data_IF_610447978765
#
_entry.id   IF_610447978765
#
_cell.length_a   1.000
_cell.length_b   1.000
_cell.length_c   1.000
_cell.angle_alpha   90.00
_cell.angle_beta   90.00
_cell.angle_gamma   90.00
#
_symmetry.space_group_name_H-M   'P 1'
#
loop_
_entity.id
_entity.type
_entity.pdbx_description
1 polymer ?
#
# COMPACT_ATOMS: atom_id res chain seq x y z
N UNK A 1 1.57 24.45 -30.34
CA UNK A 1 -0.08 24.47 -29.56
C UNK A 1 0.15 24.70 -28.08
N UNK A 2 -0.35 25.99 -27.48
CA UNK A 2 -0.40 26.81 -26.51
C UNK A 2 -0.52 25.58 -25.13
N UNK A 3 0.52 25.38 -24.43
CA UNK A 3 1.31 24.50 -23.37
C UNK A 3 0.54 24.75 -22.06
N UNK A 4 -1.00 25.72 -22.17
CA UNK A 4 -1.28 26.35 -20.77
C UNK A 4 -2.83 25.82 -20.33
N UNK A 5 -3.47 24.76 -21.49
CA UNK A 5 -4.34 24.34 -20.50
C UNK A 5 -4.70 22.96 -20.18
N UNK A 6 -3.32 21.61 -19.96
CA UNK A 6 -3.52 20.64 -19.79
C UNK A 6 -3.48 20.44 -18.37
N UNK A 7 -3.26 20.86 -17.36
CA UNK A 7 -2.62 20.82 -16.12
C UNK A 7 -3.64 21.98 -15.18
N UNK A 8 -5.13 21.51 -14.97
CA UNK A 8 -5.97 22.59 -14.36
C UNK A 8 -5.89 21.81 -13.21
N UNK A 9 -6.12 22.28 -12.09
CA UNK A 9 -6.31 22.43 -10.30
C UNK A 9 -7.65 22.50 -10.37
N UNK A 10 -8.69 22.30 -11.39
CA UNK A 10 -9.93 22.33 -11.04
C UNK A 10 -10.65 20.94 -10.80
N UNK A 11 -10.78 20.97 -9.92
CA UNK A 11 -12.32 19.84 -9.31
C UNK A 11 -13.45 19.86 -10.17
N UNK A 12 -13.43 19.43 -10.99
CA UNK A 12 -14.72 19.28 -12.39
C UNK A 12 -15.78 18.47 -11.37
N UNK A 13 -16.91 18.38 -12.12
CA UNK A 13 -18.08 17.61 -11.62
C UNK A 13 -18.16 15.95 -11.66
N UNK A 14 -17.65 15.71 -12.67
CA UNK A 14 -16.80 14.32 -13.61
C UNK A 14 -15.96 13.80 -12.72
N UNK A 15 -14.54 14.67 -12.27
CA UNK A 15 -13.78 14.11 -11.54
C UNK A 15 -14.27 14.04 -9.89
N UNK A 16 -14.87 14.71 -9.64
CA UNK A 16 -15.79 14.85 -8.06
C UNK A 16 -16.33 13.56 -8.08
N UNK A 17 -16.97 12.52 -8.98
CA UNK A 17 -17.94 11.78 -9.37
C UNK A 17 -17.13 10.38 -9.25
N UNK A 18 -15.94 10.60 -10.82
CA UNK A 18 -15.12 9.56 -10.18
C UNK A 18 -14.51 8.82 -9.44
N UNK A 19 -13.88 10.19 -8.31
CA UNK A 19 -13.32 9.58 -7.16
C UNK A 19 -14.01 9.41 -6.29
N UNK A 20 -15.55 9.95 -6.10
CA UNK A 20 -16.65 9.39 -5.05
C UNK A 20 -16.86 7.63 -5.40
N UNK A 21 -16.80 7.73 -7.03
CA UNK A 21 -17.08 6.10 -7.19
C UNK A 21 -15.71 5.18 -6.65
N UNK A 22 -14.62 5.74 -7.14
CA UNK A 22 -13.58 4.41 -6.72
C UNK A 22 -13.11 4.68 -5.65
N UNK A 23 -13.16 5.85 -4.98
CA UNK A 23 -12.95 6.04 -2.97
C UNK A 23 -14.57 4.83 -2.74
N UNK A 24 -15.38 4.77 -3.21
CA UNK A 24 -16.99 3.97 -2.38
C UNK A 24 -16.05 2.67 -2.93
N UNK A 25 -15.88 1.91 -3.68
CA UNK A 25 -14.85 1.01 -4.52
C UNK A 25 -13.79 -0.01 -3.23
N UNK A 26 -13.32 1.46 -3.32
CA UNK A 26 -12.19 0.83 -2.61
C UNK A 26 -12.10 0.99 -1.08
N UNK A 27 -13.26 2.17 -0.35
CA UNK A 27 -13.37 1.84 1.08
C UNK A 27 -14.19 0.99 1.76
N UNK A 28 -15.25 0.20 0.49
CA UNK A 28 -16.32 -0.73 0.62
C UNK A 28 -16.19 -1.61 0.46
N UNK A 29 -15.09 -2.62 -0.39
CA UNK A 29 -15.26 -3.60 -1.07
C UNK A 29 -13.63 -3.75 -1.81
N UNK A 30 -12.67 -3.03 -1.29
CA UNK A 30 -11.24 -3.47 -1.74
C UNK A 30 -10.05 -3.34 -0.01
N UNK A 31 -10.95 -2.43 0.46
CA UNK A 31 -10.01 -2.30 1.67
C UNK A 31 -11.16 -2.78 2.95
N UNK A 32 -10.35 -3.81 4.01
CA UNK A 32 -11.93 -3.46 5.26
C UNK A 32 -11.53 -2.22 5.98
N UNK A 33 -10.64 -1.53 6.22
CA UNK A 33 -9.82 -0.10 7.06
C UNK A 33 -9.61 0.41 6.38
N UNK A 34 -9.77 1.68 6.79
CA UNK A 34 -8.64 2.93 5.86
C UNK A 34 -8.62 3.91 6.91
N UNK A 35 -7.45 4.74 7.35
CA UNK A 35 -6.79 5.15 8.35
C UNK A 35 -5.87 6.31 7.93
N UNK A 36 -6.42 7.59 8.23
CA UNK A 36 -5.91 8.79 7.78
C UNK A 36 -5.56 9.55 9.15
N UNK A 37 -4.10 8.99 9.23
CA UNK A 37 -3.56 9.94 10.61
C UNK A 37 -2.90 11.60 10.11
N UNK A 38 -3.26 12.20 11.21
CA UNK A 38 -2.88 13.75 11.18
C UNK A 38 -3.32 14.25 10.17
N UNK A 39 -4.59 14.23 9.68
CA UNK A 39 -5.28 14.71 8.25
C UNK A 39 -5.00 16.38 8.01
N UNK A 40 -5.13 16.75 9.29
CA UNK A 40 -4.81 18.19 9.70
C UNK A 40 -4.02 18.97 9.05
N UNK A 41 -2.56 18.37 9.18
CA UNK A 41 -1.18 18.63 8.66
C UNK A 41 -1.60 18.86 6.78
N UNK A 42 -2.18 18.74 6.80
CA UNK A 42 -2.37 19.06 4.79
C UNK A 42 -2.79 20.41 4.72
N UNK A 43 -1.70 21.13 4.55
CA UNK A 43 -2.52 23.08 4.20
C UNK A 43 -3.20 22.93 3.54
N UNK A 44 -4.22 23.80 3.84
CA UNK A 44 -5.45 24.73 3.63
C UNK A 44 -5.39 24.79 1.70
N UNK A 45 -6.29 24.54 0.43
CA UNK A 45 -6.59 24.96 -0.68
C UNK A 45 -5.89 26.11 -0.92
N UNK A 46 -5.26 26.37 -2.22
CA UNK A 46 -4.62 27.34 -2.57
C UNK A 46 -2.90 27.75 -2.10
N UNK A 47 -2.82 26.71 -0.82
CA UNK A 47 -0.88 26.78 -0.30
C UNK A 47 -0.53 25.73 -1.24
N UNK A 48 0.86 26.25 -2.02
CA UNK A 48 1.81 25.22 -2.67
C UNK A 48 2.39 24.35 -2.36
N UNK A 49 1.85 23.18 -2.53
CA UNK A 49 2.09 22.10 -1.79
C UNK A 49 3.32 20.83 -2.40
N UNK A 50 3.78 20.17 -2.16
CA UNK A 50 4.66 19.27 -2.97
C UNK A 50 4.39 17.84 -1.95
N UNK A 51 4.18 16.33 -1.88
CA UNK A 51 3.72 15.95 -0.83
C UNK A 51 4.78 14.85 -1.71
N UNK A 52 5.68 14.22 -0.50
CA UNK A 52 6.24 13.42 -0.71
C UNK A 52 6.51 12.30 0.53
N UNK A 53 6.20 10.83 -0.11
CA UNK A 53 5.70 9.84 0.29
C UNK A 53 6.91 8.61 0.11
N UNK A 54 6.54 7.35 0.59
CA UNK A 54 7.14 6.28 0.54
C UNK A 54 6.42 5.56 -0.33
N UNK A 55 6.99 4.85 -1.39
CA UNK A 55 6.33 4.10 -2.05
C UNK A 55 6.28 2.45 -2.21
N UNK A 56 5.01 2.06 -1.36
CA UNK A 56 5.07 0.77 -0.62
C UNK A 56 3.85 -0.29 -1.96
N UNK A 57 2.66 0.51 -2.56
CA UNK A 57 2.34 -0.33 -2.91
C UNK A 57 1.24 0.57 -4.36
N UNK A 58 2.31 1.30 -5.25
CA UNK A 58 2.07 1.49 -6.46
C UNK A 58 0.89 2.45 -6.85
N UNK A 59 -0.06 2.76 -7.45
CA UNK A 59 -1.20 3.46 -7.64
C UNK A 59 -1.88 3.56 -6.22
N UNK A 60 -2.11 2.65 -5.63
CA UNK A 60 -2.74 2.43 -4.12
C UNK A 60 -2.03 3.82 -3.31
N UNK A 61 -0.75 4.04 -3.37
CA UNK A 61 -0.27 4.77 -2.45
C UNK A 61 -0.66 6.45 -2.89
N UNK A 62 -0.79 6.68 -4.06
CA UNK A 62 -1.67 7.74 -5.09
C UNK A 62 -3.23 7.68 -4.50
N UNK A 63 -3.92 6.97 -4.26
CA UNK A 63 -5.23 6.41 -4.03
C UNK A 63 -5.52 7.24 -2.51
N UNK A 64 -4.62 6.71 -2.08
CA UNK A 64 -4.79 7.26 -0.65
C UNK A 64 -4.76 8.67 -0.03
N UNK A 65 -4.16 9.71 -0.37
CA UNK A 65 -3.58 11.18 -0.89
C UNK A 65 -4.97 11.42 -1.76
N UNK A 66 -5.58 10.85 -3.10
CA UNK A 66 -6.58 11.39 -3.47
C UNK A 66 -7.88 11.38 -3.12
N UNK A 67 -8.07 10.02 -1.88
CA UNK A 67 -9.31 10.29 -1.23
C UNK A 67 -9.44 11.07 0.18
N UNK A 68 -8.24 10.89 0.62
CA UNK A 68 -8.34 12.01 1.65
C UNK A 68 -8.28 13.29 1.43
N UNK A 69 -7.45 13.95 0.62
CA UNK A 69 -7.22 15.27 0.30
C UNK A 69 -8.60 15.62 -0.71
N UNK A 70 -9.82 16.12 -0.28
CA UNK A 70 -10.81 16.16 -1.18
C UNK A 70 -11.12 17.93 -1.41
N UNK A 71 -10.24 18.58 -0.75
CA UNK A 71 -10.33 20.52 -1.34
C UNK A 71 -9.42 21.04 -2.89
N UNK A 72 -9.04 19.99 -3.01
CA UNK A 72 -8.02 19.93 -4.47
C UNK A 72 -7.63 18.42 -5.38
N UNK A 73 -6.99 19.14 -6.27
CA UNK A 73 -7.18 17.71 -7.64
C UNK A 73 -5.27 17.73 -6.63
N UNK A 74 -4.86 16.81 -6.74
CA UNK A 74 -3.58 16.30 -6.30
C UNK A 74 -3.10 15.16 -7.81
N UNK A 75 -1.73 16.30 -8.43
CA UNK A 75 -1.02 16.11 -9.54
C UNK A 75 -0.15 15.01 -9.29
N UNK A 76 0.47 13.71 -10.16
CA UNK A 76 1.24 13.22 -9.59
C UNK A 76 2.71 12.88 -10.68
N UNK A 77 3.74 12.33 -10.62
CA UNK A 77 4.44 12.14 -11.66
C UNK A 77 4.27 10.96 -11.70
N UNK A 78 4.02 10.07 -12.67
CA UNK A 78 3.77 8.72 -13.24
C UNK A 78 4.89 8.42 -14.51
N UNK A 79 4.79 7.19 -14.70
CA UNK A 79 5.51 6.70 -15.76
C UNK A 79 5.14 6.98 -16.85
N UNK A 80 6.17 7.73 -17.82
CA UNK A 80 6.08 8.21 -19.10
C UNK A 80 5.67 7.27 -20.19
N UNK A 81 5.46 5.88 -20.29
CA UNK A 81 5.04 4.56 -20.72
C UNK A 81 3.74 4.25 -20.47
N UNK A 82 3.44 4.74 -19.83
CA UNK A 82 1.56 4.84 -19.64
C UNK A 82 0.91 6.20 -20.43
N UNK A 83 1.74 6.98 -21.04
CA UNK A 83 0.99 7.72 -21.71
C UNK A 83 1.49 7.57 -22.97
N UNK A 84 2.20 6.64 -23.73
CA UNK A 84 2.27 6.13 -25.14
C UNK A 84 1.16 5.12 -25.55
N UNK A 85 0.18 4.75 -24.71
CA UNK A 85 -0.60 3.55 -24.70
C UNK A 85 -2.10 4.27 -25.51
N UNK A 86 -2.08 5.75 -25.65
CA UNK A 86 -2.99 5.97 -27.32
C UNK A 86 -3.14 7.21 -26.74
N UNK A 87 -3.64 7.89 -27.72
CA UNK A 87 -4.22 10.00 -27.30
C UNK A 87 -5.44 9.71 -26.68
N UNK A 88 -6.37 8.93 -25.98
CA UNK A 88 -7.20 8.76 -25.47
C UNK A 88 -7.14 8.82 -24.40
N UNK A 89 -5.85 7.62 -24.35
CA UNK A 89 -5.39 7.40 -22.57
C UNK A 89 -4.60 8.64 -21.75
N UNK A 90 -3.97 9.17 -22.84
CA UNK A 90 -2.92 9.74 -22.55
C UNK A 90 -3.74 11.33 -22.21
N UNK A 91 -4.78 11.82 -22.89
CA UNK A 91 -5.81 13.25 -22.51
C UNK A 91 -6.80 12.46 -20.99
N UNK A 92 -6.93 11.27 -21.13
CA UNK A 92 -7.43 10.80 -19.92
C UNK A 92 -6.35 10.98 -18.64
N UNK A 93 -5.55 10.42 -18.43
CA UNK A 93 -4.13 10.39 -17.88
C UNK A 93 -3.78 11.95 -17.51
N UNK A 94 -4.20 12.92 -18.35
CA UNK A 94 -3.51 14.34 -18.13
C UNK A 94 -5.16 15.10 -17.30
N UNK A 95 -6.12 14.59 -17.50
CA UNK A 95 -7.17 14.92 -17.02
C UNK A 95 -7.13 14.39 -15.46
N UNK A 96 -6.77 13.18 -14.96
CA UNK A 96 -6.69 12.96 -13.83
C UNK A 96 -5.74 13.87 -13.37
N UNK A 97 -4.84 14.03 -13.86
CA UNK A 97 -4.00 15.43 -13.05
C UNK A 97 -2.53 14.29 -13.09
N UNK A 98 -2.42 13.24 -13.88
CA UNK A 98 -1.22 12.72 -13.91
C UNK A 98 -0.34 13.16 -14.95
N UNK A 99 1.15 13.47 -14.74
CA UNK A 99 2.34 14.19 -15.22
C UNK A 99 3.27 13.08 -15.79
N UNK A 100 3.62 13.23 -17.35
CA UNK A 100 5.06 11.75 -17.35
C UNK A 100 5.91 12.17 -16.78
N UNK A 101 6.91 11.17 -16.56
CA UNK A 101 8.00 10.90 -15.55
C UNK A 101 8.66 9.83 -16.91
N UNK A 102 10.04 10.84 -17.27
CA UNK A 102 10.98 9.98 -17.91
C UNK A 102 11.81 9.19 -17.37
N UNK A 103 12.49 8.02 -17.34
CA UNK A 103 13.75 7.13 -16.34
C UNK A 103 14.56 7.16 -17.23
N UNK A 104 15.97 8.05 -16.69
CA UNK A 104 17.21 7.68 -17.65
C UNK A 104 17.64 6.33 -18.29
N UNK A 105 17.34 4.96 -17.21
CA UNK A 105 17.21 3.67 -17.55
C UNK A 105 16.72 3.27 -18.73
N UNK A 106 16.13 3.73 -18.90
CA UNK A 106 14.47 3.21 -20.21
C UNK A 106 15.10 4.48 -21.22
N UNK A 107 14.88 5.19 -21.12
CA UNK A 107 14.60 6.29 -22.42
C UNK A 107 15.29 7.22 -22.85
N UNK A 108 17.08 6.84 -22.00
CA UNK A 108 18.55 7.66 -22.49
C UNK A 108 18.18 9.16 -22.07
N UNK A 109 19.11 10.01 -22.72
CA UNK A 109 19.43 10.98 -23.29
C UNK A 109 18.32 11.75 -22.77
N UNK A 110 17.17 11.93 -24.10
CA UNK A 110 16.08 11.90 -24.00
C UNK A 110 15.10 12.32 -22.77
N UNK A 111 15.50 11.51 -22.19
CA UNK A 111 14.86 11.34 -20.61
C UNK A 111 14.86 13.44 -20.28
N UNK A 112 15.91 13.37 -20.08
CA UNK A 112 16.67 14.65 -19.47
C UNK A 112 15.73 15.68 -19.91
N UNK A 113 15.52 15.90 -21.20
CA UNK A 113 15.09 17.00 -21.61
C UNK A 113 13.32 16.99 -21.95
N UNK A 114 12.50 15.60 -21.42
CA UNK A 114 11.47 15.21 -21.67
C UNK A 114 11.05 15.67 -19.60
N UNK A 115 11.75 15.45 -19.04
CA UNK A 115 11.72 15.87 -17.40
C UNK A 115 11.79 16.90 -17.45
N UNK A 116 12.18 17.76 -18.15
CA UNK A 116 12.21 19.59 -17.87
C UNK A 116 10.96 19.89 -18.38
N UNK A 117 10.62 19.54 -19.83
CA UNK A 117 8.97 20.07 -19.62
C UNK A 117 8.02 19.22 -18.36
N UNK A 118 8.22 18.58 -18.00
CA UNK A 118 7.18 17.82 -16.74
C UNK A 118 7.14 18.76 -15.41
N UNK A 119 8.80 18.76 -15.36
CA UNK A 119 9.26 19.42 -14.01
C UNK A 119 8.79 21.06 -14.20
N UNK A 120 8.72 21.46 -15.43
CA UNK A 120 8.15 22.87 -15.34
C UNK A 120 6.51 22.78 -15.44
N UNK A 121 5.85 22.08 -15.75
CA UNK A 121 4.32 21.74 -15.72
C UNK A 121 4.14 21.44 -14.10
N UNK A 122 4.92 20.67 -13.49
CA UNK A 122 4.70 20.46 -11.89
C UNK A 122 4.89 22.04 -11.26
N UNK A 123 6.22 22.98 -11.68
CA UNK A 123 5.99 24.47 -11.11
C UNK A 123 4.78 25.17 -11.25
N UNK A 124 4.54 24.93 -12.60
CA UNK A 124 3.12 25.47 -13.15
C UNK A 124 1.75 25.27 -12.11
N UNK A 125 1.55 24.05 -11.94
CA UNK A 125 0.92 23.53 -10.78
C UNK A 125 0.58 24.51 -9.16
N UNK A 126 2.47 24.21 -8.68
CA UNK A 126 2.79 24.62 -7.72
C UNK A 126 2.34 26.45 -7.61
N UNK A 127 2.97 26.95 -8.50
CA UNK A 127 2.72 28.41 -8.96
C UNK A 127 1.35 29.03 -9.06
N UNK A 128 0.28 28.10 -9.39
CA UNK A 128 -0.76 28.66 -9.08
C UNK A 128 -2.03 27.72 -7.78
N UNK A 129 -0.83 27.42 -6.65
CA UNK A 129 -1.24 27.06 -5.70
C UNK A 129 -1.89 26.04 -5.74
N UNK A 130 -1.36 25.13 -6.43
CA UNK A 130 -1.75 23.64 -6.48
C UNK A 130 -0.88 22.91 -5.54
N UNK A 131 -1.46 21.52 -5.99
CA UNK A 131 -0.46 19.99 -5.16
C UNK A 131 -0.06 19.20 -6.37
N UNK A 132 1.56 18.98 -6.10
CA UNK A 132 1.81 17.98 -6.91
C UNK A 132 2.42 16.86 -5.54
N UNK A 133 2.49 15.53 -6.20
CA UNK A 133 2.66 14.34 -5.00
C UNK A 133 3.41 13.43 -6.33
N UNK A 134 5.16 13.52 -5.40
CA UNK A 134 5.90 12.11 -5.89
C UNK A 134 6.47 11.08 -4.86
N UNK A 135 6.80 9.96 -5.44
CA UNK A 135 7.44 9.09 -4.41
C UNK A 135 8.75 9.24 -5.08
N UNK A 136 9.75 9.96 -4.24
CA UNK A 136 11.16 9.71 -4.23
C UNK A 136 11.87 8.79 -4.40
N UNK A 137 11.95 7.72 -3.73
CA UNK A 137 12.58 6.42 -4.10
C UNK A 137 12.92 5.71 -5.53
N UNK A 138 12.17 6.94 -6.33
CA UNK A 138 11.63 5.91 -7.52
C UNK A 138 11.24 4.22 -7.96
N UNK A 139 11.61 3.63 -7.31
CA UNK A 139 11.00 2.28 -7.30
C UNK A 139 10.38 1.50 -5.78
N UNK A 140 9.89 0.05 -6.06
CA UNK A 140 9.11 -0.21 -5.24
C UNK A 140 10.31 -0.69 -4.17
N UNK A 141 9.78 -1.30 -3.49
CA UNK A 141 10.59 -2.52 -2.74
C UNK A 141 9.81 -2.95 -1.50
N UNK A 142 9.84 -4.88 -2.22
CA UNK A 142 8.53 -5.64 -1.63
C UNK A 142 8.84 -5.32 0.11
N UNK A 143 9.70 -4.82 0.74
CA UNK A 143 10.03 -4.66 2.27
C UNK A 143 10.03 -2.98 2.66
N UNK A 144 9.74 -3.07 4.20
CA UNK A 144 9.61 -1.90 4.92
C UNK A 144 10.78 -1.75 4.96
N UNK A 145 11.38 -0.90 4.07
CA UNK A 145 12.56 -0.56 3.97
C UNK A 145 13.10 0.75 3.25
N UNK A 146 13.02 2.01 4.20
CA UNK A 146 13.34 3.28 3.00
C UNK A 146 14.32 3.65 2.11
N UNK A 147 13.99 3.52 0.57
CA UNK A 147 15.20 3.54 -0.45
C UNK A 147 15.91 5.05 -0.57
N UNK A 148 17.21 5.20 -0.81
CA UNK A 148 17.39 6.25 -1.43
C UNK A 148 16.75 7.22 -2.19
N UNK A 149 16.45 8.77 -1.81
CA UNK A 149 15.79 9.71 -2.45
C UNK A 149 16.75 10.24 -3.91
N UNK A 150 15.44 10.39 -4.75
CA UNK A 150 15.95 11.19 -5.96
C UNK A 150 15.93 12.52 -5.90
N UNK A 151 16.65 13.54 -6.09
CA UNK A 151 15.96 15.22 -6.01
C UNK A 151 14.85 15.52 -6.66
N UNK A 152 14.55 15.08 -7.59
CA UNK A 152 13.31 15.35 -8.42
C UNK A 152 12.32 16.70 -7.72
N UNK A 153 11.81 16.00 -6.69
CA UNK A 153 10.70 16.76 -5.79
C UNK A 153 11.24 18.45 -5.33
N UNK A 154 12.47 18.26 -4.69
CA UNK A 154 13.35 19.52 -4.14
C UNK A 154 13.66 20.23 -5.61
N UNK A 155 14.00 19.63 -6.71
CA UNK A 155 14.31 20.69 -7.59
C UNK A 155 13.20 21.13 -8.34
N UNK A 156 11.24 20.86 -8.29
CA UNK A 156 10.71 21.38 -8.54
C UNK A 156 10.07 22.12 -7.89
N UNK A 157 10.33 21.87 -5.96
CA UNK A 157 9.79 22.82 -5.14
C UNK A 157 10.52 24.17 -5.19
N UNK A 158 12.01 24.26 -5.52
CA UNK A 158 12.95 25.29 -5.26
C UNK A 158 12.87 25.81 -6.61
N UNK A 159 12.27 25.12 -7.64
CA UNK A 159 12.24 25.87 -9.34
C UNK A 159 11.18 26.71 -9.68
N UNK A 160 10.23 26.55 -8.63
CA UNK A 160 9.09 27.25 -8.58
C UNK A 160 8.87 28.05 -7.47
N UNK A 161 9.85 27.67 -6.60
CA UNK A 161 10.17 29.39 -5.61
C UNK A 161 10.77 30.53 -6.38
N UNK A 162 12.11 30.02 -6.91
CA UNK A 162 12.54 31.00 -8.10
C UNK A 162 11.71 31.05 -8.91
N UNK A 163 11.06 30.94 -9.92
CA UNK A 163 9.70 31.37 -10.87
C UNK A 163 9.18 32.39 -10.40
N UNK A 164 8.87 31.98 -9.13
CA UNK A 164 7.72 33.28 -8.25
C UNK A 164 8.91 34.50 -7.96
N UNK A 165 9.93 34.27 -8.14
CA UNK A 165 10.83 35.31 -7.23
C UNK A 165 11.27 35.57 -6.04
N UNK A 166 10.74 33.92 -5.62
CA UNK A 166 10.81 34.04 -3.73
C UNK A 166 9.66 34.32 -2.97
N UNK A 167 8.89 34.81 -4.17
CA UNK A 167 7.70 35.55 -3.52
C UNK A 167 6.39 34.46 -3.21
N UNK A 168 6.70 33.43 -3.29
CA UNK A 168 5.09 32.11 -2.71
C UNK A 168 6.11 30.94 -1.92
N UNK A 169 5.21 31.11 -0.22
CA UNK A 169 5.81 29.91 0.08
C UNK A 169 5.54 28.71 -0.36
N UNK A 170 6.28 27.66 -0.57
CA UNK A 170 5.92 26.66 -1.03
C UNK A 170 5.90 25.52 0.27
N UNK A 171 5.25 24.39 0.43
CA UNK A 171 5.63 23.47 1.67
C UNK A 171 5.80 22.44 1.15
N UNK A 172 6.68 21.46 1.98
CA UNK A 172 6.90 20.09 1.26
C UNK A 172 6.03 19.01 2.44
N UNK A 173 5.39 18.16 2.27
CA UNK A 173 4.15 17.45 3.46
C UNK A 173 5.28 15.96 3.21
N UNK A 174 5.83 15.85 4.10
CA UNK A 174 6.31 14.25 4.19
C UNK A 174 4.93 13.51 4.92
N UNK A 175 4.91 12.19 4.09
CA UNK A 175 3.93 11.16 4.16
C UNK A 175 4.42 9.67 4.31
N UNK A 176 3.47 8.81 4.81
CA UNK A 176 4.00 7.31 4.60
C UNK A 176 2.44 6.83 4.43
N UNK A 177 3.07 6.01 3.76
CA UNK A 177 1.75 4.85 3.77
C UNK A 177 2.06 3.23 4.14
N UNK A 178 0.76 3.06 4.72
CA UNK A 178 1.01 1.28 5.12
C UNK A 178 0.28 0.87 5.52
N UNK A 179 0.14 -0.41 5.05
CA UNK A 179 -0.57 -1.79 4.73
C UNK A 179 -0.47 -2.82 5.46
N UNK A 180 -1.91 -3.37 6.39
CA UNK A 180 -1.50 -4.56 6.49
C UNK A 180 -1.14 -5.99 6.03
N UNK A 181 -1.22 -5.74 4.38
CA UNK A 181 -0.51 -6.97 3.39
C UNK A 181 -0.94 -5.70 1.85
N UNK A 182 0.37 -6.44 1.48
CA UNK A 182 0.38 -5.59 -0.10
C UNK A 182 -0.87 -6.24 -1.39
N UNK A 183 -0.75 -7.59 -1.67
CA UNK A 183 -1.53 -8.14 -1.97
C UNK A 183 -2.56 -8.98 -1.91
N UNK A 184 -3.33 -8.67 -0.99
CA UNK A 184 -4.19 -9.13 -0.36
C UNK A 184 -6.03 -7.94 -0.26
N UNK A 185 -7.03 -8.65 -0.79
CA UNK A 185 -8.19 -7.59 -1.06
C UNK A 185 -8.38 -8.37 0.62
N UNK A 186 -9.39 -7.09 1.13
CA UNK A 186 -10.19 -6.95 2.43
C UNK A 186 -8.71 -6.56 3.23
N UNK A 187 -7.74 -5.96 3.19
CA UNK A 187 -6.61 -5.40 4.30
C UNK A 187 -7.30 -4.19 4.62
N UNK A 188 -6.21 -4.06 5.71
CA UNK A 188 -6.17 -2.34 6.10
C UNK A 188 -5.12 -1.88 5.62
N UNK A 189 -5.49 -0.28 5.21
CA UNK A 189 -4.62 0.89 4.30
C UNK A 189 -4.61 1.90 5.36
N UNK A 190 -3.20 2.64 6.01
CA UNK A 190 -2.89 3.40 6.51
C UNK A 190 -2.13 5.02 5.59
N UNK A 191 -3.06 6.42 5.38
CA UNK A 191 -2.25 7.36 5.48
C UNK A 191 -1.70 8.30 6.26
N UNK A 192 -0.49 8.56 6.96
CA UNK A 192 -0.12 9.02 7.59
C UNK A 192 0.95 10.64 7.13
N UNK A 193 0.53 11.63 8.03
CA UNK A 193 0.84 12.88 6.87
C UNK A 193 1.67 13.16 8.11
N UNK A 194 3.06 14.06 7.67
CA UNK A 194 3.71 14.09 8.95
C UNK A 194 3.69 16.12 8.90
N UNK A 195 4.66 16.93 9.66
CA UNK A 195 4.47 17.93 9.76
C UNK A 195 5.36 18.97 8.43
N UNK A 196 4.36 20.16 7.90
CA UNK A 196 4.87 20.65 6.68
C UNK A 196 5.64 21.04 6.48
N UNK A 197 6.57 20.89 6.02
CA UNK A 197 8.20 22.14 6.07
C UNK A 197 8.25 22.61 4.75
N UNK A 198 8.13 24.20 5.46
CA UNK A 198 8.39 25.54 4.65
C UNK A 198 9.59 24.92 3.93
N UNK A 199 10.29 25.59 2.60
CA UNK A 199 11.11 25.69 2.03
C UNK A 199 11.30 27.06 2.20
N UNK A 200 10.52 28.51 2.29
CA UNK A 200 10.84 29.85 2.63
C UNK A 200 12.26 29.74 3.10
N UNK A 201 12.29 29.53 4.25
CA UNK A 201 13.31 29.96 5.31
C UNK A 201 15.28 29.42 4.65
N UNK A 202 14.76 28.21 4.00
CA UNK A 202 16.45 28.48 2.30
C UNK A 202 16.52 28.71 1.63
N UNK A 203 15.58 29.70 1.28
CA UNK A 203 15.99 30.52 -0.15
C UNK A 203 17.19 31.55 -0.20
N UNK A 204 17.32 32.45 0.44
CA UNK A 204 18.45 32.64 0.61
C UNK A 204 20.03 31.76 0.45
N UNK A 205 19.73 30.58 1.49
CA UNK A 205 20.91 29.99 0.79
C UNK A 205 21.19 29.15 -0.16
N UNK A 206 19.50 29.08 -0.70
CA UNK A 206 19.35 28.48 -2.05
C UNK A 206 20.11 29.09 -3.19
N UNK A 207 19.50 30.63 -3.04
CA UNK A 207 20.62 31.80 -4.01
C UNK A 207 21.88 31.80 -4.10
N UNK A 208 22.78 30.72 -2.68
CA UNK A 208 24.24 31.07 -2.84
C UNK A 208 24.59 29.69 -3.26
N UNK A 209 23.89 28.84 -2.23
CA UNK A 209 24.70 27.55 -1.95
C UNK A 209 23.25 26.31 -2.06
N UNK A 210 22.70 26.32 -3.69
CA UNK A 210 21.60 25.74 -4.35
C UNK A 210 21.43 24.15 -3.66
N UNK A 211 22.78 23.57 -3.58
CA UNK A 211 22.97 21.54 -2.95
C UNK A 211 23.03 21.37 -1.69
N UNK A 212 23.36 22.51 -1.14
CA UNK A 212 23.36 23.45 0.30
C UNK A 212 21.88 23.31 0.76
N UNK A 213 21.14 23.76 0.41
CA UNK A 213 19.76 23.98 0.71
C UNK A 213 18.89 22.75 0.37
N UNK A 214 19.50 22.03 -0.49
CA UNK A 214 18.50 21.15 -0.97
C UNK A 214 18.83 20.00 0.22
N UNK A 215 20.08 19.69 0.12
CA UNK A 215 20.73 18.56 1.08
C UNK A 215 19.66 18.98 2.42
N UNK A 216 19.75 20.07 3.16
CA UNK A 216 19.12 20.15 4.68
C UNK A 216 17.66 19.79 4.46
N UNK A 217 16.93 20.35 3.42
CA UNK A 217 15.56 20.30 3.26
C UNK A 217 15.16 18.81 3.13
N UNK A 218 15.89 17.36 2.50
CA UNK A 218 16.33 16.44 1.92
C UNK A 218 16.07 15.94 3.56
N UNK A 219 17.29 16.03 4.29
CA UNK A 219 17.33 15.54 5.31
C UNK A 219 16.30 15.70 6.51
N UNK A 220 15.53 16.81 6.60
CA UNK A 220 14.22 16.99 6.97
C UNK A 220 13.14 16.41 6.79
N UNK A 221 12.92 16.08 5.65
CA UNK A 221 11.83 15.60 4.93
C UNK A 221 12.05 13.73 5.12
N UNK A 222 13.13 13.14 4.78
CA UNK A 222 13.58 12.30 5.07
C UNK A 222 13.55 11.77 6.57
N UNK A 223 14.17 12.10 7.73
CA UNK A 223 14.13 12.21 8.87
C UNK A 223 12.54 12.05 9.21
N UNK A 224 11.38 12.36 8.46
CA UNK A 224 10.20 12.54 9.21
C UNK A 224 9.36 11.58 8.23
N UNK A 225 9.44 10.73 7.37
CA UNK A 225 9.27 9.94 6.54
C UNK A 225 9.87 8.44 7.22
N UNK A 226 10.83 8.23 7.88
CA UNK A 226 11.59 7.31 8.43
C UNK A 226 11.16 6.91 9.88
N UNK A 227 11.20 8.18 10.17
CA UNK A 227 10.23 8.28 11.95
C UNK A 227 8.49 7.79 11.80
N UNK A 228 8.35 8.05 10.67
CA UNK A 228 6.15 7.90 10.62
C UNK A 228 6.53 6.59 10.11
N UNK A 229 7.06 5.50 9.15
CA UNK A 229 7.50 4.24 8.36
C UNK A 229 7.97 3.18 9.78
N UNK A 230 7.67 1.69 8.98
CA UNK A 230 8.48 0.93 9.44
C UNK A 230 9.48 0.93 8.60
N UNK A 231 11.24 0.90 9.21
CA UNK A 231 11.84 0.93 8.45
C UNK A 231 13.08 -0.46 9.18
N UNK A 232 12.90 -1.25 8.45
CA UNK A 232 13.59 -2.83 8.40
C UNK A 232 15.02 -2.22 7.89
N UNK A 233 15.83 -1.71 8.52
CA UNK A 233 17.58 -1.63 7.79
C UNK A 233 18.59 -3.19 7.46
N UNK A 234 17.67 -3.71 8.65
CA UNK A 234 18.90 -5.24 8.24
C UNK A 234 18.03 -6.38 7.33
N UNK A 235 18.53 -6.28 5.88
CA UNK A 235 17.65 -6.63 4.94
C UNK A 235 18.92 -8.17 4.61
N UNK A 236 19.33 -8.54 5.15
CA UNK A 236 20.21 -10.15 5.33
C UNK A 236 19.07 -10.63 6.28
N UNK A 237 18.45 -10.44 7.18
CA UNK A 237 17.84 -10.73 7.98
C UNK A 237 16.12 -10.47 8.17
N UNK A 238 16.04 -9.50 7.32
CA UNK A 238 14.24 -9.35 7.07
C UNK A 238 13.65 -10.00 7.09
N UNK A 239 13.44 -11.13 6.65
CA UNK A 239 12.07 -12.44 6.77
C UNK A 239 11.94 -12.93 8.16
N UNK A 240 13.16 -12.75 8.76
CA UNK A 240 13.01 -13.27 10.36
C UNK A 240 12.59 -12.43 11.18
N UNK A 241 12.72 -11.03 11.15
CA UNK A 241 12.18 -9.72 11.43
C UNK A 241 10.77 -9.13 10.85
N UNK A 242 10.51 -9.83 10.23
CA UNK A 242 9.29 -9.84 9.67
C UNK A 242 8.28 -10.96 10.16
N UNK A 243 8.74 -11.58 10.38
CA UNK A 243 8.13 -12.62 10.71
C UNK A 243 7.67 -12.69 12.52
N UNK A 244 8.71 -12.08 13.29
CA UNK A 244 8.67 -11.67 14.25
C UNK A 244 7.44 -11.04 15.02
N UNK A 245 7.53 -10.13 14.18
CA UNK A 245 6.52 -9.05 13.93
C UNK A 245 4.88 -9.05 13.79
N UNK A 246 5.30 -9.93 12.20
CA UNK A 246 3.92 -9.97 12.48
C UNK A 246 2.90 -11.41 12.74
N UNK A 247 3.66 -12.37 13.61
CA UNK A 247 3.00 -13.57 14.17
C UNK A 247 3.00 -13.53 15.36
N UNK A 248 1.97 -14.52 16.07
CA UNK A 248 1.21 -14.29 17.38
C UNK A 248 2.10 -13.54 18.38
N UNK A 249 3.44 -13.37 18.79
CA UNK A 249 4.39 -12.57 19.49
C UNK A 249 4.62 -11.25 19.11
N UNK A 250 4.22 -10.85 18.12
CA UNK A 250 4.01 -9.18 17.42
C UNK A 250 3.15 -9.19 18.05
N UNK A 251 2.12 -9.48 18.12
CA UNK A 251 0.61 -9.45 18.72
C UNK A 251 0.54 -9.00 20.60
N UNK A 252 1.18 -9.89 21.11
CA UNK A 252 1.43 -10.48 22.37
C UNK A 252 1.97 -8.84 22.80
N UNK A 253 3.23 -8.87 21.56
CA UNK A 253 4.32 -7.59 22.25
C UNK A 253 3.09 -5.96 21.74
N UNK A 254 2.15 -6.47 20.92
CA UNK A 254 1.87 -4.91 20.98
C UNK A 254 0.72 -4.50 22.33
N UNK A 255 0.21 -5.63 22.64
CA UNK A 255 -0.82 -5.48 23.99
C UNK A 255 -0.12 -5.36 25.13
N UNK A 256 1.27 -5.73 25.47
CA UNK A 256 2.04 -5.76 26.59
C UNK A 256 2.73 -4.14 26.37
N UNK A 257 2.68 -3.07 24.78
CA UNK A 257 2.52 -2.16 25.15
C UNK A 257 1.42 -1.07 25.68
N UNK A 258 0.42 -2.04 25.74
CA UNK A 258 -1.03 -1.18 25.49
C UNK A 258 -1.69 -0.33 24.59
N UNK A 259 -1.17 -1.26 23.70
CA UNK A 259 -1.12 -1.26 21.96
C UNK A 259 -2.43 -2.23 21.48
N UNK A 260 -3.47 -1.69 20.55
CA UNK A 260 -4.10 -2.83 20.04
C UNK A 260 -3.82 -3.01 18.64
N UNK A 261 -3.48 -4.64 18.68
CA UNK A 261 -2.82 -4.96 17.64
C UNK A 261 -3.82 -5.34 16.25
N UNK A 262 -5.02 -4.87 16.75
CA UNK A 262 -6.28 -5.13 15.65
C UNK A 262 -6.43 -3.11 15.17
N UNK A 263 -5.44 -2.64 15.06
CA UNK A 263 -5.53 -0.95 14.55
C UNK A 263 -4.72 -0.89 14.10
N UNK A 264 -4.64 -0.86 12.93
CA UNK A 264 -3.13 -0.45 11.92
C UNK A 264 -2.23 0.29 12.68
N UNK A 265 -2.26 1.97 12.57
CA UNK A 265 -1.66 2.79 13.30
C UNK A 265 -1.11 2.74 14.66
N UNK A 266 -1.82 1.54 15.50
CA UNK A 266 -1.14 1.72 16.85
C UNK A 266 0.11 0.28 16.71
N UNK A 267 -0.29 -0.72 15.59
CA UNK A 267 0.16 -2.01 15.53
C UNK A 267 1.45 -1.76 14.85
N UNK A 268 1.87 -0.28 14.10
CA UNK A 268 2.77 0.30 13.19
C UNK A 268 3.70 0.52 14.03
N UNK A 269 3.48 1.33 15.47
CA UNK A 269 4.19 2.01 16.71
C UNK A 269 4.65 1.28 17.17
N UNK A 270 3.96 -0.13 17.58
CA UNK A 270 4.53 -1.43 18.25
C UNK A 270 5.77 -2.04 17.62
N UNK A 271 5.51 -2.45 15.89
CA UNK A 271 6.47 -2.82 15.22
C UNK A 271 7.64 -2.12 15.23
N UNK A 272 7.41 -0.95 14.94
CA UNK A 272 9.17 0.01 15.14
C UNK A 272 9.28 -0.05 16.32
N UNK A 273 8.71 -0.29 17.30
CA UNK A 273 8.91 -0.26 18.50
C UNK A 273 10.12 -1.82 18.69
N UNK A 274 9.44 -2.52 18.18
CA UNK A 274 10.25 -4.34 18.34
C UNK A 274 10.79 -4.42 17.44
N UNK A 275 11.27 -3.53 16.18
CA UNK A 275 12.45 -3.61 15.04
C UNK A 275 13.38 -3.05 15.60
N UNK A 276 13.16 -1.80 16.53
CA UNK A 276 14.46 -0.86 17.15
C UNK A 276 15.18 -1.99 18.32
N UNK A 277 13.93 -2.47 19.08
CA UNK A 277 14.20 -3.02 20.29
C UNK A 277 15.31 -4.53 19.85
N UNK A 278 14.80 -4.93 18.24
CA UNK A 278 15.71 -6.06 18.09
C UNK A 278 17.13 -5.76 17.32
N UNK A 279 17.33 -4.60 16.64
CA UNK A 279 18.27 -4.17 16.10
C UNK A 279 19.49 -3.94 17.50
N UNK A 280 19.09 -3.43 18.47
CA UNK A 280 19.66 -3.59 19.83
C UNK A 280 20.73 -4.49 20.06
N UNK A 281 19.87 -6.12 20.15
CA UNK A 281 20.85 -7.21 20.44
C UNK A 281 21.89 -7.37 19.74
N UNK A 282 22.32 -7.01 18.60
CA UNK A 282 23.54 -7.23 17.91
C UNK A 282 23.49 -8.63 17.14
N UNK A 283 24.47 -9.24 16.91
CA UNK A 283 24.67 -10.24 15.83
C UNK A 283 25.05 -11.14 16.37
N UNK A 284 25.45 -11.27 17.57
CA UNK A 284 25.95 -12.44 18.61
C UNK A 284 24.40 -12.95 19.39
N UNK A 285 23.28 -11.91 19.83
CA UNK A 285 22.54 -12.51 20.47
C UNK A 285 21.12 -12.76 19.38
N UNK A 286 20.96 -12.31 18.39
CA UNK A 286 20.27 -12.40 17.07
C UNK A 286 20.25 -13.27 16.51
N UNK A 287 21.65 -13.70 15.75
CA UNK A 287 21.87 -14.59 15.12
C UNK A 287 21.77 -15.94 15.12
N UNK A 288 21.40 -16.59 16.30
CA UNK A 288 20.66 -17.87 16.63
C UNK A 288 19.43 -17.67 16.71
N UNK A 289 18.75 -16.62 17.09
CA UNK A 289 17.88 -16.20 16.95
C UNK A 289 17.00 -16.31 15.66
N UNK A 290 17.34 -15.45 14.59
CA UNK A 290 16.92 -15.34 13.40
C UNK A 290 17.73 -17.02 12.15
N UNK A 291 18.44 -17.71 12.99
CA UNK A 291 18.36 -18.70 12.22
C UNK A 291 17.26 -19.49 12.86
N UNK A 292 16.71 -19.64 13.37
CA UNK A 292 16.09 -20.31 14.35
C UNK A 292 14.42 -20.18 13.99
N UNK A 293 14.06 -18.74 13.33
CA UNK A 293 13.13 -18.11 12.98
C UNK A 293 12.95 -18.55 11.49
N UNK A 294 14.49 -18.77 10.28
CA UNK A 294 14.88 -18.70 9.05
C UNK A 294 14.08 -20.04 8.96
N UNK A 295 14.54 -21.31 9.73
CA UNK A 295 14.23 -22.89 9.73
C UNK A 295 13.04 -23.17 9.98
N UNK A 296 12.48 -22.27 10.88
CA UNK A 296 10.72 -22.21 11.13
C UNK A 296 9.68 -22.26 9.75
N UNK A 297 10.60 -21.08 9.28
CA UNK A 297 9.85 -20.60 8.12
C UNK A 297 10.19 -21.58 6.92
N UNK A 298 11.24 -22.31 6.98
CA UNK A 298 11.40 -23.56 5.63
C UNK A 298 10.82 -24.53 6.44
N UNK A 299 10.30 -25.09 7.54
CA UNK A 299 9.35 -26.06 7.94
C UNK A 299 8.03 -25.87 7.74
N UNK A 300 7.09 -24.58 7.47
CA UNK A 300 6.54 -24.14 7.49
C UNK A 300 5.94 -23.88 5.98
N UNK A 301 6.71 -23.54 5.13
CA UNK A 301 6.96 -23.78 3.72
C UNK A 301 7.12 -25.15 3.04
N UNK A 302 7.81 -25.82 3.68
CA UNK A 302 7.80 -27.26 2.50
C UNK A 302 6.58 -28.08 3.44
N UNK A 303 5.83 -27.62 4.82
CA UNK A 303 4.87 -28.21 5.18
C UNK A 303 3.74 -28.44 4.33
N UNK A 304 3.55 -26.92 4.06
CA UNK A 304 2.25 -25.74 3.32
C UNK A 304 1.37 -25.30 4.15
N UNK A 305 2.21 -25.51 5.81
CA UNK A 305 1.45 -24.47 6.35
C UNK A 305 1.49 -23.02 6.85
N UNK A 306 1.68 -22.45 7.67
CA UNK A 306 1.86 -20.96 8.20
C UNK A 306 1.60 -20.59 9.66
N UNK A 307 1.93 -19.35 10.22
CA UNK A 307 2.11 -18.96 11.30
C UNK A 307 0.08 -19.08 12.03
N UNK A 308 -0.61 -18.68 11.32
CA UNK A 308 -1.87 -19.33 11.63
C UNK A 308 -2.52 -20.50 12.07
N UNK A 309 -1.66 -21.35 11.46
CA UNK A 309 -1.94 -23.09 11.95
C UNK A 309 -1.26 -23.49 13.02
N UNK A 310 -0.01 -22.59 13.44
CA UNK A 310 0.72 -22.79 14.58
C UNK A 310 0.15 -21.83 15.62
N UNK A 311 -0.28 -20.77 15.64
CA UNK A 311 -0.87 -20.24 16.45
C UNK A 311 -2.84 -20.69 16.86
N UNK A 312 -3.09 -21.42 16.11
CA UNK A 312 -4.48 -21.98 16.97
C UNK A 312 -4.60 -23.52 17.10
N UNK A 313 -5.78 -24.01 17.22
CA UNK A 313 -6.00 -25.45 17.47
C UNK A 313 -6.08 -25.71 16.86
N UNK A 314 -5.88 -26.70 15.34
CA UNK A 314 -6.38 -27.51 14.33
C UNK A 314 -6.69 -28.63 14.73
N UNK A 315 -7.73 -29.19 14.26
CA UNK A 315 -8.67 -30.15 14.51
C UNK A 315 -9.22 -30.84 13.43
N UNK A 316 -9.25 -32.29 13.06
CA UNK A 316 -10.05 -33.19 11.95
C UNK A 316 -11.03 -32.46 12.21
N UNK A 317 -12.29 -32.51 13.21
CA UNK A 317 -13.45 -31.76 12.66
C UNK A 317 -13.61 -30.71 12.51
N UNK A 318 -12.59 -29.72 12.67
CA UNK A 318 -12.45 -28.26 12.12
C UNK A 318 -12.46 -28.15 10.68
N UNK A 319 -11.68 -29.32 9.89
CA UNK A 319 -10.96 -29.14 8.40
C UNK A 319 -12.54 -29.15 7.91
N UNK A 320 -12.78 -30.79 8.75
CA UNK A 320 -14.25 -31.68 7.76
C UNK A 320 -15.36 -30.33 8.06
N UNK A 321 -15.50 -30.18 8.75
CA UNK A 321 -16.75 -28.35 8.86
C UNK A 321 -16.51 -27.34 7.63
N UNK A 322 -14.80 -27.29 7.45
CA UNK A 322 -14.58 -26.05 6.66
C UNK A 322 -14.77 -26.97 5.69
N UNK A 323 -14.51 -28.03 4.85
CA UNK A 323 -14.80 -29.03 3.87
C UNK A 323 -16.38 -28.84 3.21
N UNK A 324 -16.86 -28.93 4.58
CA UNK A 324 -18.49 -29.27 4.44
C UNK A 324 -19.44 -27.62 4.22
N UNK A 325 -18.68 -26.55 5.09
CA UNK A 325 -19.14 -24.85 4.34
C UNK A 325 -18.39 -24.95 3.10
N UNK A 326 -17.65 -25.38 2.36
CA UNK A 326 -16.86 -25.30 1.12
C UNK A 326 -17.91 -25.90 -0.35
N UNK A 327 -18.29 -27.29 0.05
CA UNK A 327 -19.37 -27.77 -0.04
C UNK A 327 -20.64 -27.57 -0.66
N UNK A 328 -21.33 -26.96 0.71
CA UNK A 328 -22.35 -26.40 0.96
C UNK A 328 -22.54 -25.29 0.46
N UNK A 329 -21.65 -24.19 0.18
CA UNK A 329 -21.29 -22.48 -0.42
C UNK A 329 -20.81 -22.50 -2.06
N UNK A 330 -20.35 -23.85 -2.56
CA UNK A 330 -19.54 -24.17 -3.90
C UNK A 330 -20.94 -23.97 -5.19
N UNK A 331 -22.05 -23.66 -4.99
CA UNK A 331 -22.91 -23.35 -5.86
C UNK A 331 -22.52 -21.79 -6.40
N UNK A 332 -22.86 -21.22 -4.83
CA UNK A 332 -22.67 -19.77 -4.69
C UNK A 332 -21.56 -19.31 -5.05
N UNK A 333 -20.38 -20.20 -5.04
CA UNK A 333 -18.87 -19.54 -5.70
C UNK A 333 -19.10 -20.24 -6.78
N UNK A 334 -19.49 -21.02 -7.85
CA UNK A 334 -19.44 -20.77 -9.18
C UNK A 334 -20.20 -20.06 -9.55
N UNK A 335 -21.24 -19.43 -8.85
CA UNK A 335 -22.21 -18.26 -10.05
C UNK A 335 -21.45 -16.95 -9.68
N UNK A 336 -20.88 -16.37 -8.31
CA UNK A 336 -19.64 -15.99 -8.52
C UNK A 336 -18.72 -15.59 -8.85
N UNK A 337 -18.11 -16.92 -9.45
CA UNK A 337 -17.06 -17.09 -10.22
C UNK A 337 -16.67 -16.13 -11.36
N UNK A 338 -17.86 -15.58 -12.60
CA UNK A 338 -17.90 -15.25 -13.97
C UNK A 338 -16.87 -13.56 -13.68
N UNK A 339 -17.74 -13.36 -12.89
CA UNK A 339 -16.73 -11.49 -12.57
C UNK A 339 -15.55 -11.45 -11.73
N UNK A 340 -15.28 -12.53 -10.69
CA UNK A 340 -14.64 -12.43 -9.82
C UNK A 340 -12.82 -13.28 -10.85
N UNK A 341 -13.00 -13.93 -12.33
CA UNK A 341 -11.93 -14.79 -12.93
C UNK A 341 -11.36 -13.34 -13.93
N UNK A 342 -12.54 -12.64 -14.23
CA UNK A 342 -12.21 -11.50 -14.90
C UNK A 342 -11.30 -10.24 -14.05
N UNK A 343 -12.08 -10.06 -12.90
CA UNK A 343 -11.67 -9.32 -11.73
C UNK A 343 -10.40 -9.36 -11.06
N UNK A 344 -9.61 -10.84 -10.79
CA UNK A 344 -8.50 -11.23 -10.71
C UNK A 344 -7.70 -11.96 -11.94
N UNK A 345 -7.97 -12.16 -12.49
CA UNK A 345 -7.43 -13.34 -13.23
C UNK A 345 -6.79 -12.13 -14.36
N UNK A 346 -7.88 -11.56 -14.87
CA UNK A 346 -7.15 -9.94 -15.91
C UNK A 346 -6.10 -9.15 -15.22
N UNK A 347 -6.46 -8.65 -14.00
CA UNK A 347 -4.79 -8.10 -13.95
C UNK A 347 -3.63 -8.88 -13.65
N UNK A 348 -3.92 -10.26 -13.07
CA UNK A 348 -2.99 -11.32 -12.34
C UNK A 348 -2.33 -11.25 -14.32
N UNK A 349 -2.89 -11.75 -15.29
CA UNK A 349 -2.46 -11.93 -16.94
C UNK A 349 -1.92 -10.84 -17.04
N UNK A 350 -2.23 -9.53 -16.85
CA UNK A 350 -1.35 -8.65 -17.33
C UNK A 350 0.15 -8.02 -16.57
N UNK A 351 -0.24 -7.96 -15.14
CA UNK A 351 0.85 -7.92 -14.30
C UNK A 351 1.76 -9.08 -14.66
N UNK A 352 1.45 -10.04 -14.66
CA UNK A 352 2.60 -11.25 -15.20
C UNK A 352 3.95 -10.67 -16.51
N UNK A 353 3.29 -10.22 -17.45
CA UNK A 353 3.90 -9.35 -18.38
C UNK A 353 4.68 -8.49 -18.05
N UNK A 354 4.28 -7.70 -17.14
CA UNK A 354 5.33 -6.78 -16.26
C UNK A 354 6.27 -6.95 -15.16
N UNK A 355 7.56 -6.21 -15.60
CA UNK A 355 9.01 -6.70 -14.84
C UNK A 355 8.74 -6.42 -13.22
N UNK A 356 7.65 -5.84 -13.09
CA UNK A 356 7.71 -4.92 -11.44
C UNK A 356 5.85 -5.41 -10.91
N UNK A 357 6.04 -6.62 -10.04
CA UNK A 357 4.62 -7.31 -9.35
C UNK A 357 4.24 -6.57 -8.85
N UNK A 358 4.83 -5.38 -7.94
CA UNK A 358 4.04 -4.46 -7.44
C UNK A 358 2.82 -3.98 -8.09
N UNK A 359 3.02 -3.45 -9.21
CA UNK A 359 1.60 -3.31 -10.02
C UNK A 359 0.89 -3.94 -10.00
N UNK A 360 0.86 -5.44 -9.25
CA UNK A 360 -0.59 -6.35 -9.49
C UNK A 360 -1.77 -5.74 -8.23
N UNK A 361 -1.55 -5.31 -7.48
CA UNK A 361 -2.52 -4.36 -6.51
C UNK A 361 -3.45 -2.96 -7.40
N UNK A 362 -2.16 -2.28 -8.18
CA UNK A 362 -2.57 -1.01 -8.89
C UNK A 362 -3.61 -1.16 -10.15
N UNK A 363 -3.58 -2.84 -10.53
CA UNK A 363 -3.55 -3.17 -11.72
C UNK A 363 -6.00 -3.70 -11.40
N UNK A 364 -5.40 -4.43 -10.30
CA UNK A 364 -6.97 -5.21 -9.81
C UNK A 364 -7.64 -3.57 -9.23
N UNK A 365 -7.25 -2.79 -8.74
CA UNK A 365 -7.84 -1.35 -7.99
C UNK A 365 -8.90 -0.68 -9.53
N UNK A 366 -7.28 -0.65 -10.16
CA UNK A 366 -7.46 0.20 -11.67
C UNK A 366 -8.52 -0.20 -12.49
N UNK A 367 -7.99 -1.71 -12.88
CA UNK A 367 -8.92 -2.15 -13.77
C UNK A 367 -9.94 -2.15 -13.70
N UNK A 368 -10.29 -2.73 -12.33
CA UNK A 368 -11.62 -3.05 -11.68
C UNK A 368 -12.74 -1.61 -11.96
N UNK A 369 -11.87 -0.47 -11.17
CA UNK A 369 -12.79 0.62 -10.84
C UNK A 369 -13.17 0.85 -12.65
N UNK A 370 -12.19 1.12 -12.95
CA UNK A 370 -12.62 2.11 -14.46
C UNK A 370 -13.10 1.14 -15.80
N UNK A 371 -12.64 -0.09 -15.49
CA UNK A 371 -12.83 -0.92 -16.81
C UNK A 371 -14.00 -2.11 -16.52
N UNK A 372 -13.60 -2.82 -15.93
CA UNK A 372 -13.85 -4.07 -15.59
C UNK A 372 -15.77 -4.19 -14.71
N UNK A 373 -15.12 -3.89 -14.06
CA UNK A 373 -16.52 -3.53 -13.14
C UNK A 373 -18.34 -2.77 -13.78
N UNK A 374 -17.31 -1.55 -14.38
CA UNK A 374 -18.41 -0.85 -15.48
C UNK A 374 -19.20 -2.05 -16.27
N UNK A 375 -17.71 -2.78 -17.36
CA UNK A 375 -18.16 -3.59 -18.39
C UNK A 375 -19.28 -4.98 -18.03
N UNK A 376 -18.76 -5.36 -16.78
CA UNK A 376 -19.07 -6.49 -16.39
C UNK A 376 -20.72 -6.15 -15.91
N UNK A 377 -20.84 -4.69 -15.20
CA UNK A 377 -21.64 -4.56 -14.85
C UNK A 377 -22.96 -3.96 -16.50
N UNK A 378 -22.49 -3.58 -17.08
CA UNK A 378 -22.97 -3.17 -18.62
C UNK A 378 -23.57 -4.79 -19.05
N UNK A 379 -22.81 -5.73 -18.86
CA UNK A 379 -23.50 -6.88 -19.88
C UNK A 379 -24.21 -7.55 -18.81
N UNK A 380 -23.95 -7.54 -17.67
CA UNK A 380 -25.13 -8.21 -16.56
C UNK A 380 -26.63 -7.68 -17.12
N UNK A 381 -26.32 -6.12 -17.37
CA UNK A 381 -27.48 -4.98 -17.02
C UNK A 381 -28.28 -5.73 -18.67
N UNK A 382 -27.81 -5.30 -19.71
CA UNK A 382 -28.18 -6.05 -20.98
C UNK A 382 -28.71 -7.53 -20.88
N UNK A 383 -27.75 -8.47 -20.59
CA UNK A 383 -28.43 -9.49 -20.32
C UNK A 383 -29.46 -10.03 -19.69
N UNK A 384 -29.39 -9.20 -18.78
CA UNK A 384 -30.45 -9.78 -17.38
C UNK A 384 -32.44 -8.25 -17.82
N UNK A 385 -31.68 -7.47 -18.85
CA UNK A 385 -33.03 -6.52 -18.94
C UNK A 385 -33.46 -7.39 -20.22
N UNK A 386 -32.80 -8.40 -21.20
CA UNK A 386 -33.68 -9.18 -22.34
C UNK A 386 -34.57 -10.37 -21.11
N UNK A 387 -33.99 -10.95 -20.36
CA UNK A 387 -34.81 -12.12 -20.00
C UNK A 387 -35.38 -11.63 -18.49
N UNK A 388 -35.55 -10.66 -17.74
CA UNK A 388 -35.62 -10.41 -16.37
C UNK A 388 -36.20 -8.77 -16.08
N UNK A 389 -35.83 -8.19 -17.08
CA UNK A 389 -36.28 -6.97 -16.67
C UNK A 389 -35.31 -6.25 -16.56
N UNK A 390 -35.57 -4.46 -16.71
CA UNK A 390 -34.47 -3.50 -16.60
C UNK A 390 -33.62 -3.29 -15.07
N UNK A 391 -35.05 -2.99 -14.09
CA UNK A 391 -34.66 -3.20 -12.54
C UNK A 391 -33.83 -4.19 -11.76
N UNK A 392 -34.41 -5.22 -12.85
CA UNK A 392 -33.42 -6.56 -12.04
C UNK A 392 -32.00 -6.64 -12.68
N UNK A 393 -31.90 -6.17 -13.68
CA UNK A 393 -29.88 -6.16 -13.90
C UNK A 393 -29.72 -4.79 -13.38
N UNK A 394 -30.08 -3.91 -13.19
CA UNK A 394 -29.68 -2.92 -12.25
C UNK A 394 -28.86 -3.75 -11.05
N UNK A 395 -29.61 -4.16 -10.51
CA UNK A 395 -29.59 -4.79 -9.25
C UNK A 395 -28.49 -6.18 -9.17
N UNK A 396 -28.55 -6.71 -10.08
CA UNK A 396 -27.27 -7.56 -10.23
C UNK A 396 -26.34 -6.77 -10.97
N UNK A 397 -26.30 -5.97 -11.32
CA UNK A 397 -24.69 -5.12 -11.66
C UNK A 397 -24.37 -4.44 -10.59
N UNK A 398 -25.50 -3.78 -10.08
CA UNK A 398 -25.14 -3.12 -8.51
C UNK A 398 -24.13 -4.39 -7.19
N UNK A 399 -24.59 -5.64 -7.64
CA UNK A 399 -24.17 -6.64 -6.91
C UNK A 399 -22.59 -7.22 -7.22
N UNK A 400 -22.21 -7.09 -8.22
CA UNK A 400 -20.63 -7.16 -8.74
C UNK A 400 -19.82 -7.42 -8.21
N UNK A 401 -19.52 -6.24 -7.34
CA UNK A 401 -18.42 -5.82 -6.34
C UNK A 401 -18.84 -6.94 -4.97
N UNK A 402 -19.72 -6.83 -4.32
CA UNK A 402 -20.46 -8.06 -3.39
C UNK A 402 -19.76 -9.52 -3.64
N UNK A 403 -20.23 -9.73 -5.07
CA UNK A 403 -19.75 -11.23 -5.55
C UNK A 403 -18.34 -11.30 -5.70
N UNK A 404 -17.48 -10.08 -6.04
CA UNK A 404 -16.28 -10.38 -6.04
C UNK A 404 -15.72 -10.72 -4.63
N UNK A 405 -16.21 -9.83 -3.77
CA UNK A 405 -15.87 -10.42 -2.22
C UNK A 405 -16.11 -11.46 -1.80
N UNK A 406 -17.43 -11.72 -2.00
CA UNK A 406 -17.89 -13.95 -1.44
C UNK A 406 -17.35 -14.64 -1.66
N UNK A 407 -16.18 -14.41 -3.07
CA UNK A 407 -15.69 -15.11 -3.98
C UNK A 407 -13.84 -15.24 -3.19
N UNK A 408 -13.78 -14.00 -3.08
CA UNK A 408 -12.44 -14.19 -2.18
C UNK A 408 -12.40 -14.29 -0.79
N UNK A 409 -13.35 -14.44 -0.29
CA UNK A 409 -13.42 -14.79 1.12
C UNK A 409 -13.68 -16.10 1.37
N UNK A 410 -14.48 -17.02 -0.40
CA UNK A 410 -14.37 -18.25 -0.18
C UNK A 410 -13.03 -19.53 -0.35
N UNK A 411 -12.30 -18.19 -1.16
CA UNK A 411 -11.15 -18.72 -2.02
C UNK A 411 -9.97 -18.80 -0.65
N UNK A 412 -9.82 -17.75 0.18
CA UNK A 412 -9.55 -17.69 1.19
C UNK A 412 -10.05 -18.94 2.28
N UNK A 413 -11.24 -18.93 2.35
CA UNK A 413 -11.12 -20.47 3.23
C UNK A 413 -11.19 -21.80 2.55
N UNK A 414 -11.00 -21.64 1.46
CA UNK A 414 -10.38 -23.04 0.77
C UNK A 414 -8.99 -23.24 1.32
N UNK A 415 -8.39 -22.01 0.76
CA UNK A 415 -6.50 -21.85 1.16
C UNK A 415 -5.96 -22.35 2.53
N UNK A 416 -7.22 -21.94 3.49
CA UNK A 416 -6.74 -22.21 5.10
C UNK A 416 -7.58 -23.34 5.37
N UNK A 417 -8.20 -23.69 4.97
CA UNK A 417 -8.62 -25.65 4.99
C UNK A 417 -7.75 -26.01 4.35
N UNK A 418 -6.84 -25.95 3.28
CA UNK A 418 -6.05 -26.80 2.77
C UNK A 418 -4.95 -26.73 3.34
N UNK A 419 -4.63 -25.65 4.42
CA UNK A 419 -2.83 -25.48 4.66
C UNK A 419 -3.64 -26.04 6.12
N UNK A 420 -4.87 -25.80 6.86
CA UNK A 420 -5.55 -27.08 8.09
C UNK A 420 -4.88 -28.31 7.77
N UNK A 421 -5.47 -28.78 6.65
CA UNK A 421 -5.29 -30.17 6.76
C UNK A 421 -3.82 -31.12 5.81
N UNK A 422 -2.99 -29.99 5.45
CA UNK A 422 -1.50 -30.05 5.47
C UNK A 422 -0.48 -29.89 6.41
N UNK A 423 -1.45 -29.03 7.73
CA UNK A 423 -0.81 -29.19 8.89
C UNK A 423 -0.96 -30.81 9.48
N UNK A 424 -2.41 -31.13 9.67
CA UNK A 424 -2.68 -32.13 10.44
C UNK A 424 -1.87 -32.99 9.82
N UNK A 425 -1.58 -33.44 8.39
CA UNK A 425 -1.14 -34.51 7.88
C UNK A 425 0.42 -34.37 8.32
N UNK A 426 1.04 -33.51 8.47
CA UNK A 426 2.09 -33.11 8.81
C UNK A 426 2.46 -33.09 10.19
N UNK A 427 1.68 -33.65 11.27
CA UNK A 427 1.86 -33.60 12.49
C UNK A 427 2.69 -34.23 13.61
N UNK A 428 2.79 -35.63 12.73
CA UNK A 428 4.10 -36.38 13.38
C UNK A 428 5.11 -35.79 12.84
N UNK A 429 6.01 -34.73 12.20
CA UNK A 429 6.97 -34.59 11.38
C UNK A 429 7.16 -33.02 11.33
N UNK A 430 7.17 -32.24 9.99
CA UNK A 430 7.66 -30.96 10.29
C UNK A 430 6.41 -30.44 11.01
N UNK A 431 5.51 -30.20 11.17
CA UNK A 431 4.29 -29.99 11.81
C UNK A 431 4.53 -29.77 13.42
N UNK A 432 5.10 -30.75 14.63
CA UNK A 432 5.27 -30.40 15.62
C UNK A 432 6.89 -30.23 15.71
N UNK A 433 7.95 -30.19 14.71
CA UNK A 433 9.02 -29.21 14.66
C UNK A 433 8.89 -27.98 14.70
N UNK A 434 7.94 -27.73 13.97
CA UNK A 434 8.06 -26.32 13.48
C UNK A 434 7.31 -25.32 14.88
N UNK A 435 6.07 -26.34 15.42
CA UNK A 435 5.66 -25.90 17.04
C UNK A 435 6.56 -25.99 17.99
N UNK A 436 7.81 -26.92 18.41
CA UNK A 436 8.73 -26.56 19.12
C UNK A 436 9.93 -25.66 19.00
N UNK A 437 9.89 -25.54 17.53
CA UNK A 437 10.74 -24.50 17.29
C UNK A 437 10.38 -22.98 17.61
N UNK A 438 9.13 -22.61 17.14
CA UNK A 438 8.25 -21.82 17.28
C UNK A 438 8.46 -20.82 18.70
N UNK A 439 8.32 -22.31 19.63
CA UNK A 439 7.91 -22.06 21.47
C UNK A 439 9.02 -21.62 21.53
N UNK A 440 9.95 -22.20 21.31
CA UNK A 440 11.36 -22.25 21.92
C UNK A 440 11.78 -20.48 21.20
N UNK A 441 11.61 -20.04 20.07
CA UNK A 441 11.89 -18.59 19.39
C UNK A 441 10.91 -17.44 20.50
N UNK A 442 9.43 -18.09 20.60
CA UNK A 442 8.27 -17.17 21.51
C UNK A 442 8.86 -16.81 22.89
N UNK A 443 9.61 -18.16 23.71
CA UNK A 443 9.84 -18.22 24.89
C UNK A 443 11.42 -17.15 24.69
N UNK A 444 12.35 -17.57 24.28
CA UNK A 444 13.51 -16.11 24.20
C UNK A 444 13.18 -15.34 24.29
N UNK A 445 12.26 -14.77 23.08
CA UNK A 445 11.58 -13.49 22.80
C UNK A 445 10.64 -12.88 24.19
N UNK A 446 9.83 -13.48 24.68
CA UNK A 446 9.41 -13.18 26.12
C UNK A 446 9.99 -12.85 26.98
N UNK A 447 11.00 -13.52 27.12
CA UNK A 447 11.66 -13.82 28.24
C UNK A 447 12.94 -12.32 27.92
N UNK A 448 13.59 -11.91 26.97
CA UNK A 448 13.87 -10.74 26.57
C UNK A 448 13.10 -9.73 26.72
N UNK A 449 11.82 -9.50 26.08
CA UNK A 449 11.29 -8.26 26.26
C UNK A 449 10.66 -8.06 27.30
N UNK A 450 10.18 -9.28 28.31
CA UNK A 450 9.44 -9.04 29.74
C UNK A 450 8.24 -9.23 29.24
N UNK A 451 7.39 -9.95 27.97
CA UNK A 451 6.23 -10.45 27.72
C UNK A 451 5.86 -11.54 28.33
N UNK A 452 4.47 -11.12 29.06
CA UNK A 452 3.70 -12.26 29.75
C UNK A 452 3.12 -13.02 28.52
N UNK A 453 3.07 -14.27 28.24
CA UNK A 453 2.19 -15.59 27.50
C UNK A 453 0.73 -15.19 27.92
N UNK A 454 0.28 -16.09 27.10
CA UNK A 454 -1.40 -16.15 27.00
C UNK A 454 -1.90 -16.71 28.32
N UNK A 455 -1.44 -17.54 29.16
CA UNK A 455 -1.84 -17.80 30.03
C UNK A 455 -2.25 -17.21 31.11
N UNK A 456 -0.94 -15.53 31.16
CA UNK A 456 -1.02 -15.05 32.33
C UNK A 456 -2.19 -13.61 31.95
N UNK A 457 -2.62 -13.66 30.58
CA UNK A 457 -3.46 -12.57 30.50
C UNK A 457 -4.43 -12.39 30.96
N UNK A 458 -5.23 -13.30 31.48
CA UNK A 458 -6.65 -13.78 32.02
C UNK A 458 -6.83 -13.55 33.06
N UNK A 459 -5.90 -13.43 34.30
CA UNK A 459 -6.16 -13.28 35.29
C UNK A 459 -6.42 -11.86 35.78
N UNK A 460 -6.08 -10.53 35.00
CA UNK A 460 -6.00 -8.98 35.49
C UNK A 460 -7.32 -8.72 34.67
N UNK A 461 -8.35 -9.04 34.62
CA UNK A 461 -9.82 -8.62 34.23
C UNK A 461 -11.01 -8.69 34.83
#
# INVERSE_FOLDING_TARGET
MSSSTFWDNELTPAFKALRGYVGFLAHKFYYNRVWYVNPDHVPAGGTPLVIVGDHQNSLNDSLGYVFSIRDRKVHFLTRADLFTLGAAVSKFLSWLGLLPSYRLQWEGADALANNKATFSAAEDVLLKGGTVALFPEAGHQNKHWLGPFTSGYLQIAFNAAERSGFSKEIFILPTCNHYSEYFGLWTDMMVRYGTPVSIAPYYELYKTKPRTAKRQVDALVREQIKSMMLDIEDLDNYSAIDYIRTSAFGTEFSRSQGLDPDKLPEKLESDKTLVAELAKGGEEENGSLYGDVRTLLDLCREGGFGETQLSRKVTPIGVGFNFLILLLTLPLAVFCLWPSVISWGLPKLLAGKMKDKMLLGSFVIGLNALFILPICGLITLVCTWIGHGFLRGIVYAALLPIFCLLEWFWYTLLRDTVRDFNFLRNRGGRASSAASLREKVFAGLRARFGVKGPENQHIEK
#
